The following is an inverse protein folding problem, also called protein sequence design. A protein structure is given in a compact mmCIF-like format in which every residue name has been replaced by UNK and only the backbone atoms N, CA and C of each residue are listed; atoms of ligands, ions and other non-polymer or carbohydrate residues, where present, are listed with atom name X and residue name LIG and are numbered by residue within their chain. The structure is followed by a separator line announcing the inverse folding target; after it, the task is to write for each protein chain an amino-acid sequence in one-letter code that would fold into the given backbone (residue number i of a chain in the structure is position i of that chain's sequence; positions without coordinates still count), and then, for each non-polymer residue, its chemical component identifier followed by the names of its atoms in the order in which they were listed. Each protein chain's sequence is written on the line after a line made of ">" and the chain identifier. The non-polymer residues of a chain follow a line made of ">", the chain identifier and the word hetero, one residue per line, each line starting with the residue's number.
data_IF_064613639742
#
_entry.id   IF_064613639742
#
_cell.length_a   1.000
_cell.length_b   1.000
_cell.length_c   1.000
_cell.angle_alpha   90.00
_cell.angle_beta   90.00
_cell.angle_gamma   90.00
#
_symmetry.space_group_name_H-M   'P 1'
#
loop_
_entity.id
_entity.type
_entity.pdbx_description
1 polymer ?
#
# COMPACT_ATOMS: atom_id res chain seq x y z
N UNK A 1 24.16 9.32 -6.07
CA UNK A 1 23.28 9.27 -6.45
C UNK A 1 22.73 8.05 -6.76
N UNK A 2 21.70 7.50 -5.13
CA UNK A 2 21.52 5.83 -5.38
C UNK A 2 20.61 5.62 -6.01
N UNK A 3 20.02 4.46 -6.92
CA UNK A 3 19.08 3.45 -7.37
C UNK A 3 19.03 2.87 -6.19
N UNK A 4 17.57 2.81 -5.89
CA UNK A 4 17.06 1.89 -4.65
C UNK A 4 17.63 0.18 -4.63
N UNK A 5 17.47 -0.20 -3.98
CA UNK A 5 17.99 -2.15 -3.05
C UNK A 5 19.69 -2.08 -3.47
N UNK A 6 20.19 -1.23 -4.79
CA UNK A 6 21.59 -1.58 -5.09
C UNK A 6 22.52 -0.83 -4.56
N UNK A 7 22.15 0.89 -4.37
CA UNK A 7 23.08 1.87 -3.94
C UNK A 7 22.33 2.53 -2.65
N UNK A 8 21.18 2.19 -2.42
CA UNK A 8 20.03 2.32 -1.40
C UNK A 8 19.24 1.11 -0.97
N UNK A 9 19.85 0.74 -0.25
CA UNK A 9 19.39 -1.16 0.26
C UNK A 9 18.18 -1.10 1.24
N UNK A 10 17.87 0.47 1.68
CA UNK A 10 17.00 0.60 2.87
C UNK A 10 17.34 0.54 4.31
N UNK A 11 16.89 0.94 5.32
CA UNK A 11 17.10 0.86 6.69
C UNK A 11 16.70 -0.41 7.50
N UNK A 12 17.32 -1.60 8.25
CA UNK A 12 17.60 -2.72 8.59
C UNK A 12 15.94 -2.54 9.26
N UNK A 13 15.22 -1.57 9.98
CA UNK A 13 13.33 -1.91 10.01
C UNK A 13 13.20 -1.00 8.89
N UNK A 14 13.08 -0.83 8.27
CA UNK A 14 12.81 0.15 7.22
C UNK A 14 12.37 -0.38 5.80
N UNK A 15 11.21 -0.37 5.12
CA UNK A 15 10.50 -0.54 3.59
C UNK A 15 12.17 -1.16 3.19
N UNK A 16 12.08 -2.84 2.69
CA UNK A 16 13.12 -3.39 2.30
C UNK A 16 12.97 -3.05 0.53
N UNK A 17 13.82 -2.84 -0.19
CA UNK A 17 13.64 -1.98 -1.77
C UNK A 17 13.55 -3.41 -2.32
N UNK A 18 13.04 -4.21 -3.37
CA UNK A 18 13.03 -5.25 -4.33
C UNK A 18 14.16 -4.91 -5.21
N UNK A 19 14.73 -3.60 -5.33
CA UNK A 19 16.00 -3.39 -6.60
C UNK A 19 15.51 -3.13 -7.50
N UNK A 20 14.21 -4.03 -8.57
CA UNK A 20 13.57 -3.78 -10.18
C UNK A 20 11.73 -3.88 -10.15
N UNK A 21 11.72 -3.42 -11.18
CA UNK A 21 10.17 -3.00 -11.47
C UNK A 21 9.62 -4.35 -12.85
N UNK A 22 8.62 -4.34 -12.15
CA UNK A 22 8.07 -4.75 -13.67
C UNK A 22 7.69 -4.18 -14.72
N UNK A 23 7.63 -4.43 -16.60
CA UNK A 23 7.01 -3.40 -17.37
C UNK A 23 5.74 -3.45 -17.81
N UNK A 24 5.59 -4.45 -17.55
CA UNK A 24 4.02 -5.23 -17.47
C UNK A 24 3.77 -6.31 -16.83
N UNK A 25 2.22 -6.68 -17.45
CA UNK A 25 2.46 -8.12 -16.41
C UNK A 25 3.06 -9.32 -17.20
N UNK A 26 3.08 -9.48 -18.20
CA UNK A 26 3.68 -10.44 -19.17
C UNK A 26 5.42 -10.62 -18.73
N UNK A 27 5.95 -9.58 -18.27
CA UNK A 27 7.33 -9.36 -17.55
C UNK A 27 7.55 -10.42 -16.67
N UNK A 28 6.13 -11.00 -16.01
CA UNK A 28 5.90 -11.89 -14.37
C UNK A 28 5.92 -13.18 -14.94
N UNK A 29 5.90 -13.49 -16.11
CA UNK A 29 5.56 -14.51 -16.94
C UNK A 29 7.02 -15.37 -17.82
N UNK A 30 7.04 -13.83 -18.66
CA UNK A 30 8.04 -14.17 -19.72
C UNK A 30 9.52 -14.04 -18.49
N UNK A 31 9.54 -13.73 -17.55
CA UNK A 31 10.89 -13.59 -16.49
C UNK A 31 10.75 -13.97 -14.99
N UNK A 32 9.71 -15.00 -15.02
CA UNK A 32 9.46 -15.71 -13.87
C UNK A 32 10.68 -16.08 -13.02
N UNK A 33 11.53 -16.65 -13.27
CA UNK A 33 12.59 -17.45 -13.28
C UNK A 33 13.17 -16.24 -12.41
N UNK A 34 13.06 -14.77 -12.74
CA UNK A 34 13.75 -13.90 -11.62
C UNK A 34 12.71 -13.55 -11.14
N UNK A 35 11.82 -13.12 -11.04
CA UNK A 35 10.64 -12.44 -10.17
C UNK A 35 9.96 -13.35 -9.46
N UNK A 36 10.46 -14.84 -9.33
CA UNK A 36 9.23 -15.56 -8.70
C UNK A 36 10.34 -15.55 -7.63
N UNK A 37 11.71 -15.58 -7.53
CA UNK A 37 13.10 -15.64 -6.80
C UNK A 37 12.94 -14.52 -6.41
N UNK A 38 12.95 -13.23 -6.59
CA UNK A 38 12.57 -12.04 -5.31
C UNK A 38 11.42 -11.54 -4.57
N UNK A 39 10.29 -11.96 -5.14
CA UNK A 39 8.93 -12.16 -4.57
C UNK A 39 8.96 -13.50 -3.09
N UNK A 40 9.83 -14.50 -3.53
CA UNK A 40 9.92 -15.90 -2.43
C UNK A 40 10.76 -14.83 -1.72
N UNK A 41 11.75 -14.65 -1.95
CA UNK A 41 13.25 -13.64 -0.96
C UNK A 41 12.34 -12.52 -0.13
N UNK A 42 11.68 -12.10 -0.90
CA UNK A 42 10.73 -11.01 0.02
C UNK A 42 10.27 -11.15 0.70
N UNK A 43 8.84 -11.67 0.52
CA UNK A 43 7.91 -12.23 1.20
C UNK A 43 7.99 -13.40 1.93
N UNK A 44 9.06 -14.15 1.59
CA UNK A 44 8.98 -15.49 2.54
C UNK A 44 7.75 -16.73 1.51
N UNK A 45 7.26 -16.04 0.56
CA UNK A 45 6.53 -16.79 -0.44
C UNK A 45 6.62 -17.50 -1.58
N UNK A 46 6.57 -19.12 -1.13
CA UNK A 46 7.07 -19.94 -3.03
C UNK A 46 5.97 -19.62 -3.40
N UNK A 47 6.63 -19.15 -4.85
CA UNK A 47 5.84 -18.79 -6.25
C UNK A 47 5.88 -20.56 -6.86
N UNK A 48 5.00 -21.65 -6.65
CA UNK A 48 4.58 -22.62 -7.59
C UNK A 48 3.48 -22.39 -7.95
N UNK A 49 4.05 -23.78 -9.31
CA UNK A 49 2.79 -23.73 -10.51
C UNK A 49 1.55 -23.66 -9.68
N UNK A 50 1.29 -24.08 -8.69
CA UNK A 50 0.60 -25.02 -7.57
C UNK A 50 0.47 -23.86 -6.76
N UNK A 51 0.42 -23.00 -6.65
CA UNK A 51 0.32 -21.64 -5.24
C UNK A 51 -1.04 -20.99 -5.93
N UNK A 52 -1.89 -20.65 -5.21
CA UNK A 52 -3.24 -20.27 -5.28
C UNK A 52 -3.04 -18.94 -3.99
N UNK A 53 -2.99 -17.74 -4.94
CA UNK A 53 -3.17 -16.51 -4.10
C UNK A 53 -4.81 -16.04 -3.20
N UNK A 54 -5.23 -16.26 -2.26
CA UNK A 54 -6.50 -15.90 -1.56
C UNK A 54 -7.00 -14.49 -1.45
N UNK A 55 -7.75 -14.18 -1.85
CA UNK A 55 -8.20 -12.66 -1.67
C UNK A 55 -10.13 -12.73 -0.74
N UNK A 56 -9.75 -11.84 -0.11
CA UNK A 56 -11.16 -11.66 0.58
C UNK A 56 -11.18 -10.25 1.52
N UNK A 57 -11.97 -9.38 0.35
CA UNK A 57 -12.32 -7.80 0.80
C UNK A 57 -13.37 -7.50 1.69
N UNK A 58 -14.02 -9.08 2.14
CA UNK A 58 -15.28 -9.41 3.07
C UNK A 58 -14.41 -8.35 4.56
N UNK A 59 -15.02 -6.79 4.60
CA UNK A 59 -14.27 -5.97 5.39
C UNK A 59 -14.93 -6.58 6.85
N UNK A 60 -16.76 -6.92 6.94
CA UNK A 60 -17.29 -8.04 8.23
C UNK A 60 -16.36 -8.75 9.01
N UNK A 61 -15.28 -9.42 7.85
CA UNK A 61 -14.44 -10.81 8.65
C UNK A 61 -13.22 -10.05 9.22
N UNK A 62 -13.17 -8.38 9.37
CA UNK A 62 -11.69 -7.95 9.94
C UNK A 62 -12.21 -7.83 11.84
N UNK A 63 -11.30 -8.28 12.74
CA UNK A 63 -12.11 -8.32 13.98
C UNK A 63 -11.46 -7.03 14.60
N UNK A 64 -11.84 -5.81 15.33
CA UNK A 64 -11.32 -4.61 15.65
C UNK A 64 -11.09 -3.75 14.72
N UNK A 65 -9.87 -3.20 15.24
CA UNK A 65 -8.99 -2.58 13.95
C UNK A 65 -9.83 -0.95 14.63
N UNK A 66 -10.79 -0.56 15.31
CA UNK A 66 -11.95 0.71 15.54
C UNK A 66 -11.26 0.46 17.04
N UNK A 67 -11.09 -0.50 17.95
CA UNK A 67 -10.72 0.03 19.60
C UNK A 67 -9.45 -0.13 20.06
N UNK A 68 -8.49 0.29 18.91
CA UNK A 68 -7.11 0.85 19.48
C UNK A 68 -7.00 1.96 20.79
N UNK A 69 -5.78 2.13 21.26
CA UNK A 69 -5.79 2.72 23.10
C UNK A 69 -5.58 4.47 22.11
N UNK A 70 -6.06 5.41 22.08
CA UNK A 70 -5.92 6.75 21.46
C UNK A 70 -5.07 7.75 21.71
N UNK A 71 -4.62 6.96 23.02
CA UNK A 71 -3.00 7.58 23.72
C UNK A 71 -1.62 7.34 22.81
N UNK A 72 -2.08 6.10 22.25
CA UNK A 72 -0.86 5.49 21.31
C UNK A 72 -1.32 5.97 19.80
N UNK A 73 -2.77 6.12 19.62
CA UNK A 73 -2.52 5.75 17.96
C UNK A 73 -3.33 7.21 17.48
N UNK A 74 -2.70 7.78 16.63
CA UNK A 74 -2.98 8.96 16.03
C UNK A 74 -3.41 8.94 14.99
N UNK A 75 -3.53 7.70 14.02
CA UNK A 75 -3.94 7.89 12.36
C UNK A 75 -3.79 6.39 12.31
N UNK A 76 -4.67 5.95 11.28
CA UNK A 76 -4.42 5.08 10.44
C UNK A 76 -5.22 5.08 9.02
N UNK A 77 -4.27 4.49 8.26
CA UNK A 77 -4.27 4.41 6.99
C UNK A 77 -4.62 2.71 5.82
N UNK A 78 -5.14 2.69 5.01
CA UNK A 78 -5.18 1.50 4.50
C UNK A 78 -4.62 2.24 2.87
N UNK A 79 -4.16 1.29 2.23
CA UNK A 79 -3.99 1.59 0.60
C UNK A 79 -3.94 0.54 -0.32
N UNK A 80 -4.44 0.36 -1.23
CA UNK A 80 -4.44 -0.58 -2.29
C UNK A 80 -3.71 -0.02 -3.76
N UNK A 81 -2.95 -0.80 -4.46
CA UNK A 81 -3.03 -0.63 -5.66
C UNK A 81 -3.45 -1.52 -7.03
N UNK A 82 -3.63 -1.12 -8.00
CA UNK A 82 -4.27 -1.94 -8.78
C UNK A 82 -3.80 -1.18 -10.46
N UNK A 83 -3.69 -2.30 -11.15
CA UNK A 83 -2.83 -2.38 -12.14
C UNK A 83 -3.77 -2.94 -13.46
N UNK A 84 -4.26 -2.75 -14.81
CA UNK A 84 -5.22 -2.39 -15.58
C UNK A 84 -4.55 -3.26 -16.67
N UNK A 85 -5.64 -4.41 -17.12
CA UNK A 85 -4.92 -4.93 -18.63
C UNK A 85 -5.14 -4.16 -19.53
N UNK A 86 -4.29 -4.56 -20.71
CA UNK A 86 -3.77 -4.07 -21.83
C UNK A 86 -2.94 -2.65 -21.68
N UNK A 87 -2.29 -2.44 -20.66
CA UNK A 87 -1.81 -1.58 -20.20
C UNK A 87 0.08 -1.69 -19.90
N UNK A 88 0.88 -1.74 -20.70
CA UNK A 88 2.18 -1.50 -19.89
C UNK A 88 1.91 -0.55 -18.66
N UNK A 89 2.72 -1.32 -17.52
CA UNK A 89 3.07 -0.36 -16.02
C UNK A 89 3.63 1.05 -16.26
N UNK A 90 3.73 2.20 -15.51
CA UNK A 90 4.03 3.53 -15.04
C UNK A 90 5.23 3.58 -15.89
N UNK A 91 6.22 3.13 -15.55
CA UNK A 91 7.57 2.47 -15.67
C UNK A 91 7.79 2.67 -17.24
N UNK A 92 7.05 2.01 -18.15
CA UNK A 92 7.20 1.45 -19.60
C UNK A 92 6.24 1.60 -20.57
N UNK A 93 4.96 2.50 -19.65
CA UNK A 93 4.28 2.98 -21.06
C UNK A 93 4.13 4.19 -21.50
N UNK A 94 3.68 3.66 -23.14
CA UNK A 94 3.56 5.34 -23.79
C UNK A 94 3.27 6.33 -22.85
N UNK A 95 3.62 7.85 -23.83
CA UNK A 95 2.54 9.30 -23.21
C UNK A 95 1.53 8.59 -23.69
N UNK A 96 1.21 7.80 -24.58
CA UNK A 96 -0.60 7.73 -25.51
C UNK A 96 -1.09 6.34 -24.50
N UNK A 97 -0.46 5.54 -24.31
CA UNK A 97 -1.04 4.31 -23.17
C UNK A 97 -1.27 5.02 -21.99
N UNK A 98 -0.73 6.05 -20.91
CA UNK A 98 -0.86 7.11 -20.12
C UNK A 98 -1.65 7.83 -19.92
N UNK A 99 -2.29 8.68 -21.45
CA UNK A 99 -3.03 9.28 -21.27
C UNK A 99 -4.49 8.34 -21.58
N UNK A 100 -4.88 7.24 -22.50
CA UNK A 100 -5.91 6.38 -22.66
C UNK A 100 -6.29 6.20 -20.85
N UNK A 101 -5.26 5.43 -20.14
CA UNK A 101 -5.73 5.13 -19.16
C UNK A 101 -6.38 6.12 -18.19
N UNK A 102 -6.03 7.48 -18.17
CA UNK A 102 -6.85 8.45 -17.58
C UNK A 102 -8.26 8.61 -18.07
N UNK A 103 -8.45 8.76 -19.63
CA UNK A 103 -9.57 8.95 -20.05
C UNK A 103 -10.71 7.98 -19.11
N UNK A 104 -9.89 6.53 -19.58
CA UNK A 104 -10.79 5.18 -18.75
C UNK A 104 -10.66 5.91 -17.26
N UNK A 105 -9.91 6.08 -16.32
CA UNK A 105 -10.29 6.10 -14.70
C UNK A 105 -11.08 7.60 -14.71
N UNK A 106 -11.09 8.10 -15.73
CA UNK A 106 -12.13 9.86 -15.25
C UNK A 106 -13.54 8.83 -15.71
N UNK A 107 -13.36 8.23 -16.43
CA UNK A 107 -14.86 7.49 -16.83
C UNK A 107 -15.79 6.85 -15.94
N UNK A 108 -14.56 5.91 -15.01
CA UNK A 108 -15.16 4.89 -13.77
C UNK A 108 -15.01 5.69 -12.28
N UNK A 109 -14.38 7.03 -12.59
CA UNK A 109 -14.21 7.59 -10.77
C UNK A 109 -15.71 8.56 -11.32
N UNK A 110 -16.16 9.27 -12.44
CA UNK A 110 -17.25 9.69 -12.65
C UNK A 110 -18.38 8.93 -11.99
N UNK A 111 -18.56 7.37 -12.48
CA UNK A 111 -19.06 6.68 -11.95
C UNK A 111 -19.23 6.21 -10.62
N UNK A 112 -18.06 6.47 -9.96
CA UNK A 112 -18.06 5.95 -8.45
C UNK A 112 -18.45 7.24 -8.12
N UNK A 113 -18.71 8.72 -8.20
CA UNK A 113 -18.56 9.83 -7.88
C UNK A 113 -20.27 9.66 -7.70
N UNK A 114 -20.97 9.15 -8.33
CA UNK A 114 -22.73 8.94 -8.55
C UNK A 114 -23.04 8.49 -6.73
N UNK A 115 -22.05 7.03 -6.26
CA UNK A 115 -22.33 6.84 -5.26
C UNK A 115 -21.77 7.57 -3.44
N UNK A 116 -20.54 7.81 -3.86
CA UNK A 116 -19.78 8.73 -2.94
C UNK A 116 -18.64 10.25 -4.13
N UNK A 117 -19.78 11.03 -3.97
CA UNK A 117 -19.49 12.07 -4.73
C UNK A 117 -17.48 12.90 -4.39
N UNK A 118 -16.98 13.12 -5.60
CA UNK A 118 -15.55 12.97 -5.57
C UNK A 118 -15.43 14.19 -7.08
N UNK A 119 -14.53 14.67 -6.94
CA UNK A 119 -13.89 15.25 -8.18
C UNK A 119 -11.76 15.13 -8.19
N UNK A 120 -12.09 14.35 -10.00
CA UNK A 120 -10.74 14.15 -10.10
C UNK A 120 -9.92 15.83 -10.52
N UNK A 121 -8.63 15.62 -10.50
CA UNK A 121 -7.40 16.71 -10.34
C UNK A 121 -6.67 16.49 -11.01
N UNK A 122 -6.52 17.30 -12.28
CA UNK A 122 -5.02 16.54 -12.67
C UNK A 122 -3.38 17.15 -11.54
N UNK A 123 -2.65 16.42 -11.98
CA UNK A 123 -1.82 16.99 -11.31
C UNK A 123 -0.94 18.46 -11.10
N UNK A 124 -1.33 19.12 -12.73
CA UNK A 124 -1.25 20.20 -13.01
C UNK A 124 -1.78 21.24 -12.02
N UNK A 125 -3.05 20.89 -12.04
CA UNK A 125 -3.95 21.74 -11.45
C UNK A 125 -3.72 22.09 -9.85
N UNK A 126 -2.99 20.76 -9.47
CA UNK A 126 -2.75 20.67 -8.26
C UNK A 126 -1.48 21.53 -7.95
N UNK A 127 -0.55 21.51 -8.53
CA UNK A 127 0.82 22.56 -8.72
C UNK A 127 0.26 24.18 -8.62
N UNK A 128 -0.50 24.43 -9.17
CA UNK A 128 -0.99 25.42 -8.86
C UNK A 128 -2.38 26.01 -8.41
N UNK A 129 -1.25 26.55 -6.83
CA UNK A 129 -2.18 26.67 -5.69
C UNK A 129 -3.48 27.50 -5.73
N UNK A 130 -4.84 26.55 -4.92
CA UNK A 130 -5.76 27.45 -4.66
C UNK A 130 -5.84 26.66 -3.00
N UNK A 131 -5.80 27.80 -2.29
CA UNK A 131 -5.92 28.00 -0.89
C UNK A 131 -7.00 27.04 -0.11
N UNK A 132 -7.87 26.14 -0.72
CA UNK A 132 -9.13 25.28 -0.60
C UNK A 132 -8.27 24.15 -0.20
N UNK A 133 -6.60 23.62 -0.56
CA UNK A 133 -5.77 22.51 -1.37
C UNK A 133 -5.36 21.96 -0.01
N UNK A 134 -5.39 20.66 0.61
CA UNK A 134 -4.30 19.95 1.38
C UNK A 134 -3.16 19.56 0.93
N UNK A 135 -3.30 19.16 -0.43
CA UNK A 135 -2.26 18.71 -1.44
C UNK A 135 -1.79 19.42 -2.00
N UNK A 136 -0.27 20.09 -2.11
CA UNK A 136 0.62 20.38 -2.99
C UNK A 136 1.32 19.03 -3.04
N UNK A 137 1.58 18.58 -4.94
CA UNK A 137 2.29 17.71 -5.52
C UNK A 137 3.78 18.33 -5.76
N UNK A 138 4.31 18.18 -5.31
CA UNK A 138 6.08 18.53 -5.78
C UNK A 138 6.43 17.50 -6.87
N UNK A 139 7.46 18.19 -7.72
CA UNK A 139 8.35 17.28 -8.57
C UNK A 139 8.57 15.94 -7.96
N UNK A 140 9.11 15.23 -8.86
CA UNK A 140 8.84 13.63 -8.69
C UNK A 140 10.46 13.28 -7.91
N UNK A 141 10.86 13.16 -7.28
CA UNK A 141 12.25 12.51 -6.55
C UNK A 141 13.40 11.84 -7.78
N UNK A 142 13.92 12.27 -7.24
CA UNK A 142 15.37 11.61 -8.98
C UNK A 142 15.06 10.23 -9.11
N UNK A 143 14.93 9.53 -7.49
CA UNK A 143 14.49 7.73 -7.96
C UNK A 143 13.41 7.55 -8.91
N UNK A 144 12.28 8.21 -8.60
CA UNK A 144 11.47 7.70 -9.64
C UNK A 144 11.44 8.21 -10.83
N UNK A 145 12.11 8.70 -11.43
CA UNK A 145 12.67 9.84 -13.13
C UNK A 145 13.41 8.58 -13.55
N UNK A 146 14.69 8.06 -12.68
CA UNK A 146 15.28 6.87 -13.06
C UNK A 146 14.78 5.76 -13.40
N UNK A 147 13.60 5.35 -12.79
CA UNK A 147 12.73 3.88 -12.94
C UNK A 147 12.06 4.49 -14.10
N UNK A 148 12.08 5.41 -14.32
CA UNK A 148 10.87 5.62 -15.98
C UNK A 148 9.34 6.64 -15.56
N UNK A 149 8.84 6.43 -14.29
CA UNK A 149 7.35 6.80 -13.53
C UNK A 149 7.11 8.10 -14.05
N UNK A 150 8.27 8.82 -13.59
CA UNK A 150 8.42 10.48 -14.20
C UNK A 150 8.26 10.65 -15.49
N UNK A 151 8.05 9.92 -16.40
CA UNK A 151 8.37 10.34 -17.82
C UNK A 151 7.58 11.36 -18.37
N UNK A 152 7.72 12.42 -18.60
CA UNK A 152 6.87 13.38 -18.97
C UNK A 152 5.76 13.84 -18.18
N UNK A 153 6.68 14.18 -16.79
CA UNK A 153 6.03 14.47 -16.06
C UNK A 153 5.13 16.32 -16.15
N UNK A 154 4.24 16.42 -15.40
CA UNK A 154 2.41 15.64 -14.91
C UNK A 154 2.13 15.47 -16.04
N UNK A 155 2.27 14.95 -17.06
CA UNK A 155 1.21 14.37 -18.57
C UNK A 155 0.14 13.48 -18.07
N UNK A 156 -0.57 13.42 -18.00
CA UNK A 156 -1.89 12.61 -17.83
C UNK A 156 -1.81 11.77 -16.33
N UNK A 157 -1.49 12.51 -15.45
CA UNK A 157 -1.45 11.83 -14.05
C UNK A 157 -2.40 12.78 -13.32
N UNK A 158 -3.27 12.24 -12.04
CA UNK A 158 -4.69 12.62 -11.65
C UNK A 158 -4.48 12.27 -10.20
N UNK A 159 -5.47 12.97 -9.51
CA UNK A 159 -5.88 12.29 -7.99
C UNK A 159 -7.46 12.84 -7.77
N UNK A 160 -7.94 11.41 -7.52
CA UNK A 160 -9.25 11.94 -7.18
C UNK A 160 -9.54 12.01 -6.10
N UNK A 161 -10.74 12.94 -5.28
CA UNK A 161 -10.78 12.97 -4.10
C UNK A 161 -12.57 13.24 -3.73
N UNK A 162 -12.37 12.16 -2.78
CA UNK A 162 -14.07 12.17 -1.80
C UNK A 162 -14.26 13.49 -1.94
N UNK A 163 -15.28 14.31 -1.86
CA UNK A 163 -15.80 15.23 -0.94
C UNK A 163 -15.87 15.09 0.42
N UNK A 164 -16.21 14.08 1.06
CA UNK A 164 -16.25 13.45 2.31
C UNK A 164 -14.34 13.73 3.04
N UNK A 165 -13.51 13.08 1.95
CA UNK A 165 -12.14 13.10 1.93
C UNK A 165 -11.73 11.83 2.34
N UNK A 166 -12.82 10.53 2.66
CA UNK A 166 -12.53 9.41 2.96
C UNK A 166 -11.81 8.61 1.85
N UNK A 167 -11.53 9.29 0.96
CA UNK A 167 -11.05 7.96 -0.13
C UNK A 167 -10.37 9.10 -1.29
N UNK A 168 -8.70 8.38 -1.42
CA UNK A 168 -8.50 8.99 -2.39
C UNK A 168 -7.82 8.31 -3.15
N UNK A 169 -7.80 8.78 -4.80
CA UNK A 169 -7.35 7.37 -5.99
C UNK A 169 -6.72 8.58 -7.13
N UNK A 170 -5.11 8.05 -6.66
CA UNK A 170 -4.00 8.16 -7.33
C UNK A 170 -4.17 7.46 -8.90
N UNK A 171 -3.76 8.10 -10.42
CA UNK A 171 -3.48 7.46 -11.20
C UNK A 171 -2.67 7.87 -11.77
N UNK A 172 -1.88 6.84 -12.63
CA UNK A 172 -0.37 7.00 -13.22
C UNK A 172 0.66 7.63 -12.54
N UNK A 173 0.23 7.09 -11.44
CA UNK A 173 1.99 7.36 -10.40
C UNK A 173 3.10 6.16 -10.36
N UNK A 174 2.97 5.40 -9.02
CA UNK A 174 3.88 4.27 -9.58
C UNK A 174 3.03 2.93 -10.14
N UNK A 175 1.68 3.14 -9.99
CA UNK A 175 0.63 1.95 -10.73
C UNK A 175 -0.12 2.79 -11.47
N UNK A 176 -1.07 1.93 -12.26
CA UNK A 176 -2.12 2.55 -12.76
C UNK A 176 -3.39 3.09 -11.61
N UNK A 177 -3.32 2.59 -10.67
CA UNK A 177 -4.53 3.13 -9.71
C UNK A 177 -3.92 2.83 -8.26
N UNK A 178 -3.63 3.68 -7.17
CA UNK A 178 -3.81 3.48 -5.87
C UNK A 178 -4.59 4.52 -5.05
N UNK A 179 -5.80 3.66 -4.56
CA UNK A 179 -6.71 3.92 -3.18
C UNK A 179 -6.18 4.05 -2.51
N UNK A 180 -6.21 5.25 -1.63
CA UNK A 180 -6.03 5.79 -0.38
C UNK A 180 -7.03 6.03 0.47
N UNK A 181 -7.30 5.84 1.83
CA UNK A 181 -8.16 5.82 2.81
C UNK A 181 -7.65 5.91 4.21
N UNK A 182 -7.55 7.46 4.45
CA UNK A 182 -7.09 7.77 5.98
C UNK A 182 -8.02 8.50 6.94
N UNK A 183 -7.31 7.59 8.39
CA UNK A 183 -8.59 7.90 9.19
C UNK A 183 -7.59 9.02 10.48
N UNK A 184 -8.16 9.77 10.74
CA UNK A 184 -7.58 10.38 12.15
C UNK A 184 -7.98 10.24 13.72
N UNK A 185 -9.56 9.50 13.32
CA UNK A 185 -9.78 8.88 14.61
C UNK A 185 -9.29 7.28 15.03
N UNK A 186 -8.45 6.94 14.55
CA UNK A 186 -7.56 5.53 15.38
C UNK A 186 -8.39 4.39 14.37
N UNK A 187 -9.18 4.64 13.39
CA UNK A 187 -9.96 3.59 12.85
C UNK A 187 -9.67 2.62 12.18
N UNK A 188 -8.51 2.18 11.52
CA UNK A 188 -8.43 1.26 10.73
C UNK A 188 -9.35 0.19 10.16
N UNK A 189 -10.45 -0.12 11.00
CA UNK A 189 -11.62 -0.24 10.37
C UNK A 189 -12.24 -0.07 9.19
N UNK A 190 -12.95 1.22 9.46
CA UNK A 190 -13.36 2.04 8.73
C UNK A 190 -12.51 2.69 7.74
N UNK A 191 -10.96 2.80 7.17
CA UNK A 191 -10.66 3.17 6.42
C UNK A 191 -10.18 1.64 5.18
N UNK A 192 -10.34 0.26 5.93
CA UNK A 192 -10.31 -1.04 5.53
C UNK A 192 -11.72 -0.94 5.13
N UNK A 193 -12.35 -0.74 5.20
CA UNK A 193 -14.06 -1.33 4.88
C UNK A 193 -14.33 -0.14 3.52
N UNK A 194 -13.63 1.14 3.79
CA UNK A 194 -13.52 2.29 2.73
C UNK A 194 -12.93 1.48 1.12
N UNK A 195 -11.73 1.09 1.31
CA UNK A 195 -10.55 0.50 0.15
C UNK A 195 -11.57 -1.02 -0.20
N UNK A 196 -12.29 -1.69 0.88
CA UNK A 196 -12.44 -2.86 0.26
C UNK A 196 -13.94 -2.80 -0.52
N UNK A 197 -15.10 -1.51 -0.21
CA UNK A 197 -16.40 -1.02 -1.09
C UNK A 197 -15.75 -0.57 -2.34
N UNK A 198 -14.84 0.48 -2.17
CA UNK A 198 -14.47 1.25 -3.51
C UNK A 198 -13.78 0.60 -4.48
N UNK A 199 -12.69 -0.59 -4.25
CA UNK A 199 -11.90 -1.14 -4.90
C UNK A 199 -12.66 -2.13 -5.57
N UNK A 200 -13.74 -2.83 -5.01
CA UNK A 200 -14.41 -3.94 -5.90
C UNK A 200 -15.28 -3.22 -6.88
N UNK A 201 -15.94 -2.04 -6.39
CA UNK A 201 -16.89 -1.19 -7.14
C UNK A 201 -15.66 -0.69 -8.23
N UNK A 202 -14.88 -0.13 -8.22
CA UNK A 202 -13.87 0.33 -9.58
C UNK A 202 -13.70 -0.94 -10.33
N UNK A 203 -13.45 -2.43 -9.75
CA UNK A 203 -12.82 -3.81 -10.56
C UNK A 203 -14.41 -3.88 -11.28
N UNK A 204 -15.48 -4.27 -10.83
CA UNK A 204 -16.88 -3.79 -11.53
C UNK A 204 -16.62 -2.97 -12.64
N UNK A 205 -16.59 -1.85 -12.47
CA UNK A 205 -16.05 -0.92 -13.61
C UNK A 205 -15.28 -0.87 -14.84
N UNK A 206 -14.54 -1.11 -14.30
CA UNK A 206 -13.28 -1.61 -15.58
C UNK A 206 -13.63 -2.54 -15.96
N UNK A 207 -13.97 -3.69 -15.60
CA UNK A 207 -14.41 -5.17 -16.52
C UNK A 207 -15.84 -4.34 -17.04
N UNK A 208 -16.82 -3.85 -16.60
CA UNK A 208 -17.52 -3.24 -17.41
C UNK A 208 -16.95 -2.52 -18.57
N UNK A 209 -16.17 -1.69 -18.85
CA UNK A 209 -15.35 -1.23 -19.54
C UNK A 209 -14.24 -2.12 -20.75
N UNK A 210 -14.19 -3.20 -20.11
CA UNK A 210 -13.45 -4.20 -20.63
C UNK A 210 -11.84 -3.97 -20.57
N UNK A 211 -11.33 -3.58 -19.72
CA UNK A 211 -10.00 -3.20 -19.35
C UNK A 211 -9.96 -3.87 -18.00
N UNK A 212 -9.56 -5.24 -17.37
CA UNK A 212 -10.11 -5.65 -16.04
C UNK A 212 -8.81 -5.37 -15.12
N UNK A 213 -8.50 -5.05 -13.91
CA UNK A 213 -7.26 -5.69 -12.97
C UNK A 213 -6.89 -6.63 -13.22
N UNK A 214 -5.64 -7.04 -12.92
CA UNK A 214 -4.60 -8.02 -13.85
C UNK A 214 -4.46 -8.99 -12.15
N UNK A 215 -5.13 -10.22 -12.73
CA UNK A 215 -4.92 -10.99 -11.50
C UNK A 215 -4.18 -12.02 -12.11
N UNK A 216 -3.24 -12.78 -11.60
CA UNK A 216 -2.68 -14.04 -11.76
C UNK A 216 -2.81 -14.93 -10.55
N UNK A 217 -3.21 -16.44 -10.72
CA UNK A 217 -3.54 -17.28 -9.66
C UNK A 217 -2.33 -17.63 -8.70
N UNK A 218 -1.11 -17.71 -9.15
CA UNK A 218 -0.29 -17.36 -8.16
C UNK A 218 0.48 -16.47 -7.63
N UNK A 219 -0.07 -15.30 -8.05
CA UNK A 219 0.52 -13.98 -7.57
C UNK A 219 -0.43 -13.08 -7.16
N UNK A 220 -1.50 -13.62 -7.28
CA UNK A 220 -2.85 -12.49 -7.03
C UNK A 220 -2.78 -10.91 -7.67
N UNK A 221 -3.23 -10.14 -7.24
CA UNK A 221 -3.63 -9.01 -7.80
C UNK A 221 -2.00 -8.48 -8.48
N UNK A 222 -1.54 -8.03 -9.84
CA UNK A 222 -0.60 -7.96 -10.48
C UNK A 222 -0.17 -6.28 -10.61
N UNK A 223 0.54 -5.46 -9.70
CA UNK A 223 1.54 -4.41 -9.65
C UNK A 223 2.91 -4.19 -10.80
N UNK A 224 3.25 -3.31 -10.69
CA UNK A 224 4.67 -3.12 -11.15
C UNK A 224 5.88 -3.18 -10.24
N UNK A 225 5.43 -3.31 -8.67
CA UNK A 225 6.58 -3.75 -8.07
C UNK A 225 6.41 -5.09 -7.82
N UNK A 226 7.20 -6.49 -7.93
CA UNK A 226 7.12 -7.28 -6.82
C UNK A 226 6.88 -7.41 -5.59
N UNK A 227 7.24 -6.17 -4.78
CA UNK A 227 6.62 -6.15 -3.22
C UNK A 227 5.78 -5.69 -3.23
N UNK A 228 4.68 -5.77 -4.05
CA UNK A 228 3.41 -5.46 -3.85
C UNK A 228 2.20 -6.21 -4.82
N UNK A 229 2.85 -7.10 -5.18
CA UNK A 229 2.08 -8.63 -5.93
C UNK A 229 1.23 -9.42 -4.53
N UNK A 230 0.07 -10.41 -4.84
CA UNK A 230 -1.02 -10.56 -4.07
C UNK A 230 -1.87 -9.88 -3.76
N UNK A 231 -2.24 -9.11 -2.54
CA UNK A 231 -3.13 -8.08 -2.40
C UNK A 231 -2.94 -6.56 -2.95
N UNK A 232 -1.86 -6.85 -3.08
CA UNK A 232 -1.75 -4.83 -3.45
C UNK A 232 -1.95 -4.20 -2.16
N UNK A 233 -2.08 -4.54 -0.78
CA UNK A 233 -2.97 -4.03 0.24
C UNK A 233 -2.06 -3.72 1.28
N UNK A 234 -1.85 -1.98 1.45
CA UNK A 234 -0.48 -1.95 3.20
C UNK A 234 -1.77 -1.56 3.70
N UNK A 235 -2.12 -2.24 4.75
CA UNK A 235 -2.57 -1.60 5.89
C UNK A 235 -1.81 -0.94 7.07
N UNK A 236 -1.90 0.39 7.69
CA UNK A 236 -0.72 0.91 8.34
C UNK A 236 -1.63 2.13 9.87
N UNK A 237 -0.68 1.95 10.82
CA UNK A 237 -1.23 2.00 12.03
C UNK A 237 0.03 3.32 12.47
N UNK A 238 -0.45 4.81 12.79
CA UNK A 238 0.49 5.49 13.72
C UNK A 238 0.80 5.61 15.09
N UNK A 239 1.80 5.06 15.13
CA UNK A 239 1.77 4.58 16.50
C UNK A 239 3.04 5.34 17.58
N UNK A 240 2.71 5.68 19.10
CA UNK A 240 3.78 6.51 19.58
C UNK A 240 4.23 5.04 20.55
N UNK A 241 5.68 4.65 20.07
CA UNK A 241 6.41 3.64 20.45
C UNK A 241 7.90 4.15 21.38
N UNK A 242 7.69 5.09 22.55
CA UNK A 242 9.27 5.70 22.69
C UNK A 242 10.15 4.45 23.50
N UNK A 243 9.18 3.75 24.01
CA UNK A 243 10.07 2.72 25.12
C UNK A 243 10.80 1.53 24.19
N UNK A 244 9.32 0.96 23.42
CA UNK A 244 9.89 -0.40 22.47
C UNK A 244 10.52 0.08 21.15
N UNK A 245 10.57 1.38 20.57
CA UNK A 245 11.19 1.45 19.96
C UNK A 245 13.27 1.47 19.66
N UNK A 246 13.43 1.50 21.18
CA UNK A 246 14.71 1.08 21.72
C UNK A 246 14.85 -0.34 22.05
N UNK A 247 13.98 -0.91 22.46
CA UNK A 247 13.96 -2.58 22.63
C UNK A 247 15.48 -3.04 21.60
N UNK A 248 16.27 -3.64 22.55
CA UNK A 248 17.16 -4.74 21.19
C UNK A 248 16.38 -5.98 20.57
N UNK A 249 14.90 -6.61 20.89
CA UNK A 249 14.22 -7.57 20.55
C UNK A 249 13.18 -6.81 19.31
N UNK A 250 12.93 -6.01 19.05
CA UNK A 250 12.08 -5.29 18.07
C UNK A 250 12.31 -5.78 17.25
N UNK A 251 13.11 -5.93 16.00
CA UNK A 251 13.64 -6.35 14.84
C UNK A 251 12.63 -8.23 15.05
N UNK A 252 13.65 -8.49 16.22
CA UNK A 252 12.60 -9.82 16.12
C UNK A 252 11.39 -10.44 16.49
N UNK A 253 10.65 -8.71 17.14
CA UNK A 253 9.27 -8.80 17.88
C UNK A 253 8.61 -8.21 16.21
N UNK A 254 9.12 -7.49 15.55
CA UNK A 254 8.46 -7.42 13.98
C UNK A 254 8.71 -8.22 13.31
N UNK A 255 9.47 -8.99 12.94
CA UNK A 255 9.62 -10.12 11.76
C UNK A 255 8.71 -11.39 12.37
N UNK A 256 8.61 -11.48 13.51
CA UNK A 256 7.53 -12.75 14.26
C UNK A 256 6.06 -12.17 13.74
N UNK A 257 5.93 -10.92 14.14
CA UNK A 257 4.30 -10.89 14.03
C UNK A 257 4.30 -9.85 12.27
N UNK A 258 5.24 -10.23 11.47
CA UNK A 258 5.23 -10.23 10.02
C UNK A 258 4.81 -8.59 9.61
N UNK A 259 5.13 -7.60 10.45
CA UNK A 259 5.12 -6.23 10.26
C UNK A 259 6.53 -5.51 10.29
N UNK A 260 6.49 -4.38 9.83
CA UNK A 260 7.60 -3.36 8.91
C UNK A 260 7.25 -1.83 9.91
N UNK A 261 8.36 -1.03 10.33
CA UNK A 261 8.49 0.24 10.98
C UNK A 261 9.13 1.26 10.26
N UNK A 262 8.28 2.03 9.95
CA UNK A 262 8.64 3.19 9.31
C UNK A 262 9.03 3.98 10.65
N UNK A 263 9.63 5.51 10.24
CA UNK A 263 10.14 6.53 11.07
C UNK A 263 9.07 7.85 10.51
N UNK A 264 8.10 8.42 11.37
CA UNK A 264 7.70 9.38 10.61
C UNK A 264 8.01 10.64 11.22
N UNK A 265 7.93 11.39 10.59
CA UNK A 265 8.12 13.09 10.75
C UNK A 265 8.14 13.74 12.02
N UNK A 266 7.00 12.54 12.85
CA UNK A 266 7.22 12.96 14.37
C UNK A 266 7.29 12.27 15.26
N UNK A 267 8.61 12.58 16.21
CA UNK A 267 9.32 12.02 16.91
C UNK A 267 8.61 10.97 17.89
N UNK A 268 8.98 9.92 17.77
CA UNK A 268 8.38 8.77 18.78
C UNK A 268 7.53 7.83 18.49
N UNK A 269 6.93 8.96 17.18
CA UNK A 269 5.66 8.28 16.42
C UNK A 269 6.29 7.42 14.81
N UNK A 270 5.70 5.75 15.22
CA UNK A 270 5.94 5.26 13.81
C UNK A 270 4.52 4.72 13.10
N UNK A 271 5.10 4.61 11.68
CA UNK A 271 4.01 3.67 10.89
C UNK A 271 4.38 1.96 11.04
N UNK A 272 3.69 1.52 11.53
CA UNK A 272 3.43 0.12 11.59
C UNK A 272 2.65 -0.88 10.62
N UNK A 273 2.96 -1.23 10.13
CA UNK A 273 2.10 -2.06 8.57
C UNK A 273 2.86 -3.10 8.18
N UNK A 274 1.73 -4.19 7.82
CA UNK A 274 2.16 -5.43 6.98
C UNK A 274 3.66 -5.31 5.89
N UNK A 275 4.33 -6.47 6.46
CA UNK A 275 5.72 -6.64 5.59
C UNK A 275 5.11 -7.26 4.53
N UNK A 276 4.69 -8.06 4.41
CA UNK A 276 4.16 -9.09 3.00
C UNK A 276 2.95 -8.82 2.57
N UNK A 277 3.17 -8.58 1.25
CA UNK A 277 1.66 -8.37 0.47
C UNK A 277 1.10 -9.42 -0.59
N UNK A 278 1.52 -10.67 -0.45
CA UNK A 278 0.76 -12.16 -1.05
C UNK A 278 1.23 -13.04 0.46
N UNK A 279 0.47 -14.08 0.02
CA UNK A 279 0.54 -15.89 0.28
C UNK A 279 -0.66 -15.08 2.04
N UNK A 280 -1.67 -14.05 1.74
CA UNK A 280 -2.39 -13.75 2.97
C UNK A 280 -3.52 -13.12 2.21
N UNK A 281 -4.44 -13.11 2.81
CA UNK A 281 -6.19 -12.58 1.95
C UNK A 281 -5.91 -10.97 2.78
N UNK A 282 -6.35 -10.06 2.29
CA UNK A 282 -6.82 -8.45 2.44
C UNK A 282 -7.07 -8.56 3.98
N UNK A 283 -7.85 -9.15 4.43
CA UNK A 283 -8.70 -9.05 5.95
C UNK A 283 -7.46 -9.73 6.56
N UNK A 284 -6.74 -10.66 6.18
CA UNK A 284 -5.38 -11.46 6.89
C UNK A 284 -5.04 -10.82 6.84
N UNK A 285 -4.19 -10.13 6.21
CA UNK A 285 -2.52 -8.94 6.70
C UNK A 285 -3.36 -8.16 7.06
N UNK A 286 -4.39 -7.03 7.52
CA UNK A 286 -5.05 -6.33 8.08
C UNK A 286 -4.90 -6.70 9.78
N UNK A 287 -5.40 -7.93 9.83
CA UNK A 287 -5.68 -8.36 11.04
C UNK A 287 -4.09 -8.36 11.51
N UNK A 288 -3.41 -8.97 10.65
CA UNK A 288 -1.98 -9.21 11.27
C UNK A 288 -1.62 -7.76 12.30
N UNK A 289 -2.16 -6.54 11.44
CA UNK A 289 -1.85 -4.98 11.84
C UNK A 289 -3.04 -5.25 13.06
N UNK A 290 -4.15 -5.10 13.05
CA UNK A 290 -4.54 -4.89 14.09
C UNK A 290 -4.45 -5.62 15.53
N UNK A 291 -3.88 -6.81 15.47
CA UNK A 291 -2.92 -7.51 16.46
C UNK A 291 -2.15 -7.63 16.68
N UNK A 292 -1.33 -7.08 15.81
CA UNK A 292 -0.03 -6.67 16.35
C UNK A 292 0.28 -5.03 17.09
N UNK A 293 -0.05 -4.30 16.48
CA UNK A 293 -0.45 -3.09 17.06
C UNK A 293 -1.01 -3.33 18.62
N UNK A 294 -2.04 -3.69 18.71
CA UNK A 294 -2.53 -4.22 20.12
C UNK A 294 -1.51 -4.40 20.89
N UNK A 295 -0.43 -5.84 20.58
CA UNK A 295 0.16 -6.12 21.18
C UNK A 295 1.49 -4.91 21.22
N UNK A 296 2.14 -4.14 20.56
CA UNK A 296 3.23 -3.65 20.57
C UNK A 296 2.81 -2.30 21.73
N UNK A 297 1.36 -1.69 21.44
CA UNK A 297 1.24 -0.94 22.71
C UNK A 297 1.27 -1.43 24.26
N UNK A 298 0.68 -2.36 24.03
CA UNK A 298 0.91 -3.71 25.53
C UNK A 298 2.06 -3.63 25.99
N UNK A 299 3.29 -3.88 25.04
CA UNK A 299 4.70 -4.22 25.17
C UNK A 299 4.92 -2.57 25.57
N UNK A 300 4.72 -1.63 25.17
CA UNK A 300 5.17 -0.21 25.56
C UNK A 300 4.67 0.08 26.89
N UNK A 301 3.36 0.04 27.11
CA UNK A 301 2.57 0.31 28.40
C UNK A 301 3.33 -0.34 29.99
N UNK A 302 3.53 -1.86 29.31
CA UNK A 302 4.61 -2.22 30.11
C UNK A 302 6.05 -1.69 30.68
N UNK A 303 6.58 -1.18 29.26
CA UNK A 303 7.95 -0.55 29.64
C UNK A 303 7.82 0.68 29.72
N UNK A 304 6.76 1.65 29.76
CA UNK A 304 6.67 2.52 30.69
C UNK A 304 6.35 2.60 32.15
N UNK A 305 6.17 1.24 32.54
CA UNK A 305 6.21 0.96 34.17
C UNK A 305 7.46 0.53 34.40
N UNK A 306 8.40 0.16 33.78
CA UNK A 306 9.47 -0.42 34.13
C UNK A 306 9.48 -1.93 34.01
N UNK A 307 8.70 -2.47 33.38
CA UNK A 307 8.32 -3.74 33.29
C UNK A 307 8.80 -4.54 32.01
N UNK A 308 9.17 -5.59 32.82
CA UNK A 308 9.45 -6.61 31.23
C UNK A 308 8.40 -7.34 30.45
N UNK A 309 8.68 -7.53 29.32
CA UNK A 309 7.96 -7.98 27.74
C UNK A 309 8.11 -9.37 27.47
N UNK A 310 9.15 -9.94 28.25
CA UNK A 310 9.79 -11.41 27.49
C UNK A 310 8.73 -12.32 27.55
N UNK A 311 7.92 -12.19 28.33
CA UNK A 311 6.00 -13.21 28.22
C UNK A 311 5.23 -12.52 27.34
N UNK A 312 5.41 -11.54 26.39
CA UNK A 312 4.69 -11.16 25.37
C UNK A 312 5.25 -11.05 24.16
N UNK A 313 7.06 -11.55 24.15
CA UNK A 313 7.21 -11.84 22.78
C UNK A 313 6.53 -13.02 22.18
N UNK A 314 6.07 -12.73 20.88
CA UNK A 314 5.47 -13.98 20.08
C UNK A 314 6.51 -15.47 20.14
N UNK A 315 5.84 -16.16 19.77
CA UNK A 315 6.88 -17.07 19.70
C UNK A 315 7.39 -17.54 18.30
N UNK A 316 8.18 -18.45 17.91
CA UNK A 316 8.78 -18.32 16.50
C UNK A 316 8.07 -18.93 16.24
N UNK A 317 7.12 -18.62 14.51
CA UNK A 317 6.86 -19.87 14.00
C UNK A 317 7.86 -20.74 12.91
#
# INVERSE_FOLDING_TARGET
>A
MSRPGLEDPGQSTGTKSVGCLAGDAQSYILFCDFFDRIIESYHGYKVTSDAVHESDFNYDNLKGGDDFDPAYVSGCEVTVSRSVEDFSFPTHCSRGERRRLLTLANTALEQLGEDLPGKLYSIDELSHESEDRKVVMEFPPASLIKIGVARDWPDARALWLSKDGSLAVWVNMEDHLKLVSYRSDASLQEAFKTICINVQKLETLYKKLRHTFIWKTHLGWVVSSPAEVGTGLKASVSVNLLNLAKNKRLDDILDRLRLQMETTSDPGVYKISNLQTIGVTEVGLTQLVVDGVKLLIRMEKRLENNGGIDDLVPAQK
#
